data_IF_475431116488
#
_entry.id   IF_475431116488
#
_cell.length_a   1.000
_cell.length_b   1.000
_cell.length_c   1.000
_cell.angle_alpha   90.00
_cell.angle_beta   90.00
_cell.angle_gamma   90.00
#
_symmetry.space_group_name_H-M   'P 1'
#
loop_
_entity.id
_entity.type
_entity.pdbx_description
1 polymer ?
#
# COMPACT_ATOMS: atom_id res chain seq x y z
N UNK A 1 -31.61 -11.99 -12.81
CA UNK A 1 -31.60 -13.53 -14.13
C UNK A 1 -32.89 -14.20 -13.27
N UNK A 2 -33.92 -14.16 -14.12
CA UNK A 2 -35.03 -15.75 -13.86
C UNK A 2 -35.00 -16.49 -14.66
N UNK A 3 -34.21 -17.42 -14.66
CA UNK A 3 -33.94 -18.32 -15.88
C UNK A 3 -34.66 -19.67 -15.07
N UNK A 4 -35.84 -20.77 -15.35
CA UNK A 4 -36.28 -21.36 -15.02
C UNK A 4 -35.48 -22.91 -14.96
N UNK A 5 -34.48 -23.14 -13.84
CA UNK A 5 -33.46 -24.11 -13.51
C UNK A 5 -34.02 -25.56 -13.13
N UNK A 6 -33.67 -26.51 -13.47
CA UNK A 6 -34.57 -27.61 -13.01
C UNK A 6 -34.43 -27.36 -11.62
N UNK A 7 -35.54 -28.31 -10.72
CA UNK A 7 -35.44 -28.39 -9.17
C UNK A 7 -34.59 -28.52 -8.45
N UNK A 8 -33.76 -27.67 -7.65
CA UNK A 8 -33.23 -27.95 -6.38
C UNK A 8 -33.67 -28.17 -5.40
N UNK A 9 -34.09 -30.20 -5.52
CA UNK A 9 -35.06 -30.63 -4.92
C UNK A 9 -34.71 -30.78 -3.26
N UNK A 10 -33.59 -30.67 -3.04
CA UNK A 10 -33.21 -30.98 -1.66
C UNK A 10 -32.74 -29.79 -0.86
N UNK A 11 -33.02 -29.58 0.74
CA UNK A 11 -33.53 -28.62 1.15
C UNK A 11 -32.30 -27.93 1.06
N UNK A 12 -31.08 -28.60 1.35
CA UNK A 12 -29.50 -27.95 1.33
C UNK A 12 -29.33 -27.13 0.16
N UNK A 13 -29.68 -27.22 -1.22
CA UNK A 13 -29.83 -26.88 -2.50
C UNK A 13 -30.34 -25.77 -2.61
N UNK A 14 -31.34 -25.07 -1.61
CA UNK A 14 -32.34 -24.43 -1.70
C UNK A 14 -31.38 -23.24 -1.01
N UNK A 15 -31.00 -23.36 0.22
CA UNK A 15 -30.22 -22.74 1.08
C UNK A 15 -29.14 -22.53 0.46
N UNK A 16 -28.35 -22.84 -0.07
CA UNK A 16 -26.99 -22.44 -1.04
C UNK A 16 -26.85 -21.68 -2.09
N UNK A 17 -28.36 -22.07 -3.00
CA UNK A 17 -29.02 -21.40 -3.98
C UNK A 17 -29.35 -19.65 -3.35
N UNK A 18 -30.07 -19.87 -2.16
CA UNK A 18 -30.67 -18.82 -1.41
C UNK A 18 -29.16 -17.57 -1.11
N UNK A 19 -28.06 -18.29 -0.41
CA UNK A 19 -27.23 -18.01 -0.05
C UNK A 19 -26.26 -17.05 -1.80
N UNK A 20 -26.17 -18.16 -2.30
CA UNK A 20 -25.31 -17.67 -3.47
C UNK A 20 -25.92 -16.56 -4.75
N UNK A 21 -27.38 -16.70 -4.44
CA UNK A 21 -28.55 -15.39 -5.16
C UNK A 21 -28.09 -14.45 -4.33
N UNK A 22 -28.08 -14.20 -3.25
CA UNK A 22 -27.96 -13.18 -2.16
C UNK A 22 -26.50 -12.62 -2.54
N UNK A 23 -25.73 -13.52 -2.38
CA UNK A 23 -24.20 -13.01 -2.93
C UNK A 23 -23.93 -12.35 -4.26
N UNK A 24 -24.51 -13.18 -5.29
CA UNK A 24 -24.50 -12.89 -6.75
C UNK A 24 -25.28 -11.32 -6.96
N UNK A 25 -25.86 -10.73 -6.31
CA UNK A 25 -26.56 -9.46 -6.40
C UNK A 25 -25.53 -8.21 -6.47
N UNK A 26 -24.28 -8.34 -5.56
CA UNK A 26 -23.35 -7.62 -5.90
C UNK A 26 -22.82 -7.64 -6.86
N UNK A 27 -22.67 -8.49 -8.13
CA UNK A 27 -22.41 -8.51 -9.66
C UNK A 27 -23.19 -7.98 -10.74
N UNK A 28 -22.95 -7.68 -11.57
CA UNK A 28 -23.93 -7.49 -12.89
C UNK A 28 -24.57 -8.26 -13.63
N UNK A 29 -25.46 -8.60 -14.31
CA UNK A 29 -25.84 -9.10 -15.28
C UNK A 29 -25.04 -9.76 -16.48
N UNK A 30 -23.87 -9.21 -16.94
CA UNK A 30 -22.96 -9.16 -17.80
C UNK A 30 -21.54 -9.82 -17.31
N UNK A 31 -21.06 -10.11 -16.10
CA UNK A 31 -20.39 -10.40 -15.10
C UNK A 31 -19.81 -12.10 -15.71
N UNK A 32 -18.77 -12.11 -15.68
CA UNK A 32 -18.39 -13.68 -15.78
C UNK A 32 -17.11 -13.80 -15.06
N UNK A 33 -17.08 -14.77 -14.95
CA UNK A 33 -16.45 -16.13 -13.59
C UNK A 33 -15.65 -16.78 -14.28
N UNK A 34 -13.82 -16.51 -13.52
CA UNK A 34 -12.98 -17.65 -13.74
C UNK A 34 -12.70 -18.21 -12.55
N UNK A 35 -12.96 -19.61 -12.70
CA UNK A 35 -13.14 -20.47 -11.53
C UNK A 35 -11.08 -21.09 -11.34
N UNK A 36 -11.09 -20.70 -10.48
CA UNK A 36 -9.80 -21.17 -10.15
C UNK A 36 -9.34 -22.86 -9.72
N UNK A 37 -9.70 -23.89 -10.71
CA UNK A 37 -10.02 -24.88 -10.29
C UNK A 37 -8.65 -26.03 -10.40
N UNK A 38 -8.23 -26.76 -9.05
CA UNK A 38 -7.29 -27.13 -8.40
C UNK A 38 -7.23 -28.87 -8.94
N UNK A 39 -8.01 -28.97 -9.35
CA UNK A 39 -9.31 -30.68 -9.59
C UNK A 39 -9.54 -30.92 -8.62
N UNK A 40 -9.47 -30.69 -6.64
CA UNK A 40 -9.67 -31.28 -5.70
C UNK A 40 -11.26 -31.21 -5.56
N UNK A 41 -11.65 -32.24 -4.44
CA UNK A 41 -13.15 -32.21 -4.35
C UNK A 41 -14.11 -30.46 -4.29
N UNK A 42 -13.32 -29.77 -3.69
CA UNK A 42 -13.75 -27.70 -3.54
C UNK A 42 -14.52 -27.80 -4.77
N UNK A 43 -13.05 -27.76 -5.78
CA UNK A 43 -13.02 -26.44 -6.89
C UNK A 43 -13.38 -27.78 -7.57
N UNK A 44 -14.25 -28.69 -7.70
CA UNK A 44 -14.52 -29.78 -8.78
C UNK A 44 -15.91 -29.60 -8.37
N UNK A 45 -16.80 -29.55 -7.16
CA UNK A 45 -18.29 -29.37 -6.72
C UNK A 45 -18.32 -27.84 -7.46
N UNK A 46 -17.44 -26.53 -6.60
CA UNK A 46 -17.51 -24.88 -7.33
C UNK A 46 -17.93 -24.91 -8.88
N UNK A 47 -17.24 -25.75 -9.69
CA UNK A 47 -17.37 -25.98 -11.26
C UNK A 47 -18.33 -26.22 -11.32
N UNK A 48 -18.62 -27.42 -10.71
CA UNK A 48 -20.42 -28.28 -11.47
C UNK A 48 -21.26 -26.99 -10.27
N UNK A 49 -21.53 -26.65 -9.68
CA UNK A 49 -22.65 -25.98 -8.90
C UNK A 49 -22.41 -24.52 -10.10
N UNK A 50 -21.14 -23.86 -10.39
CA UNK A 50 -21.15 -23.01 -10.99
C UNK A 50 -21.58 -22.75 -12.86
N UNK A 51 -21.44 -24.01 -12.92
CA UNK A 51 -21.96 -24.28 -14.65
C UNK A 51 -23.35 -24.36 -14.58
N UNK A 52 -24.17 -24.83 -13.17
CA UNK A 52 -25.54 -25.19 -13.31
C UNK A 52 -26.42 -24.22 -13.03
N UNK A 53 -25.66 -22.90 -12.56
CA UNK A 53 -26.25 -21.63 -12.00
C UNK A 53 -25.87 -20.45 -12.79
N UNK A 54 -24.76 -20.45 -13.35
CA UNK A 54 -24.03 -19.21 -14.60
C UNK A 54 -23.68 -19.86 -16.01
N UNK A 55 -24.47 -20.26 -16.38
CA UNK A 55 -24.21 -21.24 -17.65
C UNK A 55 -23.73 -19.86 -18.85
N UNK A 56 -22.91 -20.62 -19.67
CA UNK A 56 -22.09 -19.01 -20.34
C UNK A 56 -21.34 -18.24 -19.96
N UNK A 57 -21.45 -17.94 -18.44
CA UNK A 57 -20.75 -17.00 -18.07
C UNK A 57 -19.67 -17.54 -17.01
N UNK A 58 -19.21 -18.92 -17.51
CA UNK A 58 -18.00 -19.52 -16.48
C UNK A 58 -17.02 -20.01 -17.63
N UNK A 59 -15.47 -19.57 -16.54
CA UNK A 59 -14.67 -20.80 -17.65
C UNK A 59 -13.98 -21.46 -16.26
N UNK A 60 -12.52 -21.97 -16.53
CA UNK A 60 -11.93 -22.36 -15.66
C UNK A 60 -10.59 -22.08 -15.90
N UNK A 61 -9.72 -22.04 -14.60
CA UNK A 61 -8.35 -22.05 -15.00
C UNK A 61 -7.70 -23.07 -13.89
N UNK A 62 -7.15 -23.79 -14.58
CA UNK A 62 -6.20 -24.68 -13.58
C UNK A 62 -4.56 -23.94 -14.03
N UNK A 63 -3.77 -23.99 -12.41
CA UNK A 63 -2.26 -24.34 -12.28
C UNK A 63 -1.68 -25.15 -12.14
N UNK A 64 -0.87 -25.50 -13.50
CA UNK A 64 -0.19 -25.96 -12.81
C UNK A 64 1.84 -25.90 -12.32
N UNK A 65 1.71 -26.27 -10.81
CA UNK A 65 2.57 -25.38 -10.51
C UNK A 65 3.96 -26.31 -10.30
N UNK A 66 3.90 -27.64 -11.39
CA UNK A 66 5.15 -28.50 -12.00
C UNK A 66 5.66 -29.26 -10.65
N UNK A 67 4.96 -28.87 -9.19
CA UNK A 67 5.77 -29.43 -8.07
C UNK A 67 5.99 -30.63 -8.06
N UNK A 68 4.88 -31.31 -8.67
CA UNK A 68 4.55 -32.92 -8.86
C UNK A 68 4.29 -33.77 -10.02
N UNK A 69 5.09 -34.64 -10.46
CA UNK A 69 4.86 -35.70 -11.60
C UNK A 69 4.03 -35.28 -12.02
N UNK A 70 2.21 -35.61 -11.19
CA UNK A 70 1.33 -35.37 -11.44
C UNK A 70 0.48 -34.77 -12.50
N UNK A 71 1.22 -33.72 -12.45
CA UNK A 71 0.45 -32.48 -12.19
C UNK A 71 0.01 -32.27 -13.78
N UNK A 72 0.98 -32.40 -14.70
CA UNK A 72 0.24 -32.46 -15.80
C UNK A 72 -1.55 -32.92 -16.11
N UNK A 73 -1.11 -34.43 -15.78
CA UNK A 73 -2.23 -35.42 -15.98
C UNK A 73 -3.25 -34.88 -15.14
N UNK A 74 -3.58 -33.97 -14.05
CA UNK A 74 -4.62 -33.45 -12.87
C UNK A 74 -5.12 -32.09 -14.25
N UNK A 75 -4.23 -31.43 -14.63
CA UNK A 75 -4.55 -30.13 -15.48
C UNK A 75 -5.65 -31.09 -16.70
N UNK A 76 -4.72 -31.85 -17.15
CA UNK A 76 -5.81 -32.94 -18.64
C UNK A 76 -7.12 -33.49 -17.86
N UNK A 77 -7.08 -34.07 -17.02
CA UNK A 77 -8.65 -34.25 -15.65
C UNK A 77 -9.72 -33.28 -15.74
N UNK A 78 -8.92 -31.74 -15.25
CA UNK A 78 -9.93 -31.07 -15.24
C UNK A 78 -10.10 -30.41 -16.55
N UNK A 79 -9.52 -30.40 -17.20
CA UNK A 79 -10.21 -30.10 -19.10
C UNK A 79 -11.19 -30.71 -19.11
N UNK A 80 -10.68 -32.31 -19.38
CA UNK A 80 -11.89 -32.96 -19.60
C UNK A 80 -13.10 -33.05 -18.89
N UNK A 81 -13.42 -32.33 -17.73
CA UNK A 81 -14.44 -32.31 -16.66
C UNK A 81 -15.32 -30.82 -17.46
N UNK A 82 -14.26 -30.00 -17.59
CA UNK A 82 -14.62 -28.86 -18.19
C UNK A 82 -15.66 -28.71 -19.41
N UNK A 83 -14.52 -29.68 -20.27
CA UNK A 83 -15.21 -30.09 -21.80
C UNK A 83 -17.17 -30.65 -21.72
N UNK A 84 -16.69 -31.91 -20.91
CA UNK A 84 -18.61 -32.76 -20.25
C UNK A 84 -19.20 -32.09 -20.07
N UNK A 85 -18.78 -30.48 -19.97
CA UNK A 85 -19.82 -29.41 -19.52
C UNK A 85 -20.08 -28.11 -20.16
N UNK A 86 -19.08 -28.37 -21.05
CA UNK A 86 -19.09 -26.54 -22.50
C UNK A 86 -18.35 -25.79 -21.69
N UNK A 87 -17.57 -25.63 -20.38
CA UNK A 87 -17.09 -24.70 -20.24
C UNK A 87 -15.84 -24.62 -20.53
N UNK A 88 -15.36 -23.63 -20.79
CA UNK A 88 -14.11 -23.20 -21.46
C UNK A 88 -12.95 -23.28 -20.01
N UNK A 89 -11.86 -23.91 -20.25
CA UNK A 89 -10.92 -24.65 -19.34
C UNK A 89 -8.78 -23.70 -20.27
N UNK A 90 -8.49 -23.09 -18.95
CA UNK A 90 -7.19 -22.34 -19.62
C UNK A 90 -6.29 -23.70 -18.48
N UNK A 91 -5.27 -24.64 -18.81
CA UNK A 91 -4.25 -24.86 -18.47
C UNK A 91 -3.06 -24.52 -18.55
N UNK A 92 -2.57 -23.45 -17.24
CA UNK A 92 -1.56 -22.41 -17.16
C UNK A 92 -0.04 -23.19 -16.19
N UNK A 93 0.98 -23.51 -17.07
CA UNK A 93 2.38 -23.60 -16.08
C UNK A 93 2.48 -22.60 -15.54
N UNK A 94 3.09 -22.80 -14.26
CA UNK A 94 4.06 -21.73 -13.98
C UNK A 94 5.13 -22.10 -13.05
N UNK A 95 6.47 -21.31 -13.14
CA UNK A 95 7.74 -21.51 -12.53
C UNK A 95 7.26 -20.96 -10.75
N UNK A 96 7.39 -21.82 -9.74
CA UNK A 96 7.65 -21.55 -8.42
C UNK A 96 9.28 -21.15 -7.97
N UNK A 97 9.00 -20.04 -7.38
CA UNK A 97 10.67 -19.67 -6.93
C UNK A 97 10.63 -20.21 -5.73
N UNK A 98 12.32 -20.53 -4.98
CA UNK A 98 12.78 -21.23 -4.12
C UNK A 98 12.30 -20.20 -2.81
N UNK A 99 12.06 -20.76 -1.48
CA UNK A 99 12.15 -20.05 -0.33
C UNK A 99 10.71 -21.22 0.28
N UNK A 100 10.04 -20.32 0.90
CA UNK A 100 8.77 -20.57 1.31
C UNK A 100 7.53 -21.35 0.27
N UNK A 101 7.63 -22.12 0.16
CA UNK A 101 7.28 -23.00 -1.53
C UNK A 101 5.90 -22.83 -1.37
N UNK A 102 5.23 -22.79 0.07
CA UNK A 102 3.55 -22.34 0.22
C UNK A 102 3.00 -21.15 -0.87
N UNK A 103 4.09 -19.80 0.05
CA UNK A 103 3.95 -18.55 -0.46
C UNK A 103 4.38 -18.12 -1.90
N UNK A 104 5.09 -19.11 -2.60
CA UNK A 104 5.56 -19.15 -3.70
C UNK A 104 4.96 -19.47 -4.53
N UNK A 105 3.98 -20.35 -4.59
CA UNK A 105 3.33 -21.29 -5.32
C UNK A 105 1.91 -20.24 -5.29
N UNK A 106 1.36 -19.89 -4.19
CA UNK A 106 0.52 -18.88 -3.77
C UNK A 106 0.67 -17.58 -4.69
N UNK A 107 1.74 -17.21 -4.38
CA UNK A 107 1.81 -16.11 -5.68
C UNK A 107 2.11 -16.03 -6.98
N UNK A 108 2.67 -17.09 -7.21
CA UNK A 108 2.89 -17.86 -8.99
C UNK A 108 1.08 -18.07 -9.48
N UNK A 109 0.49 -17.95 -8.27
CA UNK A 109 -1.32 -18.56 -8.53
C UNK A 109 -1.57 -17.16 -9.04
N UNK A 110 -2.02 -16.58 -8.19
CA UNK A 110 -2.18 -15.71 -8.36
C UNK A 110 -1.86 -14.28 -9.62
N UNK A 111 -0.45 -14.29 -9.45
CA UNK A 111 0.14 -13.97 -10.80
C UNK A 111 -0.72 -14.17 -11.95
N UNK A 112 -0.59 -15.75 -12.41
CA UNK A 112 -1.58 -16.10 -12.82
C UNK A 112 -2.75 -15.83 -13.63
N UNK A 113 -3.72 -15.99 -12.47
CA UNK A 113 -4.68 -15.82 -12.30
C UNK A 113 -5.20 -14.02 -12.82
N UNK A 114 -4.09 -13.19 -12.50
CA UNK A 114 -4.13 -11.95 -12.91
C UNK A 114 -3.77 -11.99 -14.66
N UNK A 115 -2.86 -12.63 -15.28
CA UNK A 115 -2.39 -12.69 -16.46
C UNK A 115 -3.82 -13.27 -17.45
N UNK A 116 -4.86 -13.83 -16.97
CA UNK A 116 -5.44 -14.49 -17.46
C UNK A 116 -7.25 -13.94 -17.36
N UNK A 117 -7.37 -13.29 -16.72
CA UNK A 117 -8.37 -12.58 -15.85
C UNK A 117 -8.81 -11.01 -17.05
N UNK A 118 -10.12 -11.18 -17.44
CA UNK A 118 -10.83 -10.46 -18.42
C UNK A 118 -11.35 -8.69 -17.65
N UNK A 119 -11.26 -7.74 -17.97
CA UNK A 119 -11.87 -6.74 -17.06
C UNK A 119 -13.28 -6.76 -16.67
N UNK A 120 -14.07 -7.92 -17.12
CA UNK A 120 -15.52 -7.77 -16.78
C UNK A 120 -15.83 -9.42 -15.80
N UNK A 121 -15.00 -9.35 -15.68
CA UNK A 121 -14.32 -11.01 -14.79
C UNK A 121 -14.42 -10.83 -12.65
N UNK A 122 -14.88 -12.14 -12.73
CA UNK A 122 -14.71 -12.04 -11.10
C UNK A 122 -13.90 -13.37 -10.82
N UNK A 123 -12.90 -13.68 -9.77
CA UNK A 123 -12.02 -14.80 -9.87
C UNK A 123 -12.81 -15.80 -8.97
N UNK A 124 -13.37 -17.14 -9.01
CA UNK A 124 -14.16 -17.58 -8.10
C UNK A 124 -13.21 -18.97 -7.54
N UNK A 125 -12.86 -19.08 -6.25
CA UNK A 125 -12.33 -19.75 -5.47
C UNK A 125 -12.99 -20.65 -4.39
N UNK A 126 -13.13 -22.10 -4.31
CA UNK A 126 -13.49 -22.53 -3.62
C UNK A 126 -13.67 -23.16 -1.63
N UNK A 127 -13.25 -21.75 -1.46
CA UNK A 127 -12.62 -21.26 0.05
C UNK A 127 -14.31 -21.84 0.91
N UNK A 128 -13.60 -22.85 2.19
CA UNK A 128 -14.85 -23.04 2.31
C UNK A 128 -14.52 -22.69 4.22
N UNK A 129 -15.74 -23.21 5.11
CA UNK A 129 -15.63 -22.47 6.10
C UNK A 129 -14.45 -22.84 6.99
N UNK A 130 -14.15 -23.92 6.75
CA UNK A 130 -12.93 -24.61 7.31
C UNK A 130 -11.37 -23.94 6.81
N UNK A 131 -11.23 -23.21 5.73
CA UNK A 131 -9.86 -22.98 5.54
C UNK A 131 -10.77 -21.52 5.88
N UNK A 132 -11.55 -20.89 6.44
CA UNK A 132 -11.40 -19.53 6.96
C UNK A 132 -10.79 -19.87 8.33
N UNK A 133 -11.70 -20.99 9.24
CA UNK A 133 -11.25 -21.41 10.29
C UNK A 133 -9.77 -21.73 10.26
N UNK A 134 -9.00 -22.47 9.96
CA UNK A 134 -7.70 -23.14 10.02
C UNK A 134 -7.00 -21.05 9.60
N UNK A 135 -7.30 -20.18 8.63
CA UNK A 135 -6.54 -19.02 8.16
C UNK A 135 -6.57 -18.09 9.47
N UNK A 136 -7.80 -18.06 10.06
CA UNK A 136 -8.14 -17.61 11.59
C UNK A 136 -6.67 -17.96 12.50
N UNK A 137 -6.91 -19.16 12.53
CA UNK A 137 -6.20 -20.32 13.82
C UNK A 137 -4.69 -19.47 13.53
N UNK A 138 -4.40 -20.02 11.90
CA UNK A 138 -3.05 -20.10 11.53
C UNK A 138 -2.66 -18.19 11.96
N UNK A 139 -3.11 -17.13 11.95
CA UNK A 139 -3.07 -15.77 11.79
C UNK A 139 -3.08 -15.31 13.41
N UNK A 140 -3.84 -16.39 14.22
CA UNK A 140 -4.18 -15.96 15.49
C UNK A 140 -2.57 -16.44 16.28
N UNK A 141 -2.11 -17.56 15.85
CA UNK A 141 -1.14 -18.11 16.44
C UNK A 141 0.27 -17.16 15.97
N UNK A 142 0.01 -16.65 14.74
CA UNK A 142 0.88 -15.39 14.13
C UNK A 142 1.01 -14.47 15.01
N UNK A 143 0.07 -13.69 15.65
CA UNK A 143 0.18 -12.64 16.45
C UNK A 143 -0.48 -11.27 15.06
N UNK A 144 -1.37 -12.38 14.62
CA UNK A 144 -2.32 -10.81 13.61
C UNK A 144 -2.87 -10.43 14.45
N UNK A 145 -3.37 -8.95 14.00
CA UNK A 145 -4.29 -8.09 14.53
C UNK A 145 -5.32 -8.46 13.90
N UNK A 146 -6.82 -7.13 14.37
CA UNK A 146 -7.67 -7.17 13.69
C UNK A 146 -7.95 -7.47 12.26
N UNK A 147 -7.35 -7.00 11.53
CA UNK A 147 -7.11 -7.07 9.96
C UNK A 147 -6.81 -8.19 9.62
N UNK A 148 -5.82 -9.05 9.91
CA UNK A 148 -5.48 -10.21 9.70
C UNK A 148 -6.66 -11.31 10.43
N UNK A 149 -7.16 -11.20 11.80
CA UNK A 149 -8.06 -12.17 11.96
C UNK A 149 -9.36 -11.84 11.20
N UNK A 150 -9.67 -10.96 10.57
CA UNK A 150 -10.98 -10.56 9.87
C UNK A 150 -10.95 -11.65 8.67
N UNK A 151 -9.80 -12.42 8.51
CA UNK A 151 -9.43 -13.94 7.67
C UNK A 151 -9.60 -14.03 6.01
N UNK A 152 -11.02 -14.03 5.59
CA UNK A 152 -11.13 -14.26 4.03
C UNK A 152 -12.52 -13.54 3.86
N UNK A 153 -12.52 -12.60 3.32
CA UNK A 153 -14.25 -11.87 2.79
C UNK A 153 -14.91 -13.08 1.40
N UNK A 154 -16.32 -12.96 1.51
CA UNK A 154 -17.23 -13.56 0.92
C UNK A 154 -16.92 -12.80 -0.63
N UNK A 155 -17.13 -11.77 -0.61
CA UNK A 155 -16.33 -10.91 -2.05
C UNK A 155 -15.72 -10.33 -1.46
N UNK A 156 -13.96 -10.24 -2.09
CA UNK A 156 -12.74 -9.42 -1.90
C UNK A 156 -12.68 -8.45 -2.99
N UNK A 157 -12.70 -7.03 -2.91
CA UNK A 157 -12.20 -6.33 -3.92
C UNK A 157 -11.01 -5.79 -3.82
N UNK A 158 -10.40 -6.18 -4.96
CA UNK A 158 -8.70 -5.37 -5.03
C UNK A 158 -8.94 -4.39 -6.00
N UNK A 159 -7.28 -3.92 -6.14
CA UNK A 159 -7.10 -2.72 -6.74
C UNK A 159 -7.27 -3.69 -8.24
N UNK A 160 -6.75 -4.71 -8.77
CA UNK A 160 -6.30 -5.35 -9.55
C UNK A 160 -7.24 -6.30 -10.18
N UNK A 161 -8.03 -6.84 -8.99
CA UNK A 161 -8.79 -8.09 -9.36
C UNK A 161 -10.41 -8.36 -8.15
N UNK A 162 -10.80 -8.65 -8.40
CA UNK A 162 -12.10 -9.17 -7.57
C UNK A 162 -12.05 -10.76 -7.12
N UNK A 163 -12.35 -10.75 -6.31
CA UNK A 163 -12.21 -12.49 -5.80
C UNK A 163 -13.79 -12.66 -4.96
N UNK A 164 -14.54 -14.19 -5.54
CA UNK A 164 -15.17 -14.35 -5.10
C UNK A 164 -15.36 -15.92 -4.14
N UNK A 165 -15.97 -16.38 -3.07
CA UNK A 165 -15.74 -17.51 -2.46
C UNK A 165 -17.23 -17.64 -2.20
N UNK A 166 -17.89 -18.51 -2.89
CA UNK A 166 -19.23 -18.64 -2.70
C UNK A 166 -19.80 -19.47 -1.72
N UNK A 167 -18.98 -20.46 -1.30
CA UNK A 167 -18.63 -21.92 -0.43
C UNK A 167 -17.93 -21.63 1.08
N UNK A 168 -17.97 -20.14 0.97
CA UNK A 168 -17.36 -19.49 2.55
C UNK A 168 -18.23 -19.90 3.48
N UNK A 169 -19.22 -20.19 3.89
CA UNK A 169 -20.63 -20.24 5.00
C UNK A 169 -20.40 -21.98 4.53
N UNK A 170 -20.44 -22.74 3.87
CA UNK A 170 -20.44 -23.86 3.24
C UNK A 170 -19.24 -24.62 4.16
N UNK A 171 -19.89 -25.67 5.36
CA UNK A 171 -19.05 -26.73 6.10
C UNK A 171 -18.55 -27.83 5.13
N UNK A 172 -17.36 -28.42 5.42
CA UNK A 172 -16.34 -29.30 4.55
C UNK A 172 -17.25 -30.67 4.66
N UNK A 173 -18.01 -30.86 5.63
CA UNK A 173 -19.12 -32.18 5.63
C UNK A 173 -20.33 -31.96 4.51
N UNK A 174 -20.84 -30.94 4.23
CA UNK A 174 -21.49 -30.51 3.31
C UNK A 174 -20.94 -30.60 2.08
N UNK A 175 -19.88 -30.16 1.98
CA UNK A 175 -19.16 -30.42 0.46
C UNK A 175 -18.57 -31.57 0.41
N UNK A 176 -18.41 -32.70 1.04
CA UNK A 176 -18.45 -33.90 1.20
C UNK A 176 -19.75 -34.41 0.44
N UNK A 177 -20.92 -34.19 1.39
CA UNK A 177 -22.27 -35.09 0.87
C UNK A 177 -22.47 -34.61 -0.04
N UNK A 178 -22.26 -33.54 -0.61
CA UNK A 178 -22.94 -32.82 -1.85
C UNK A 178 -22.00 -33.40 -3.07
N UNK A 179 -20.87 -33.55 -3.01
CA UNK A 179 -19.87 -34.08 -4.05
C UNK A 179 -20.38 -35.64 -4.29
N UNK A 180 -20.31 -36.11 -3.12
CA UNK A 180 -20.81 -37.95 -3.14
C UNK A 180 -22.26 -37.71 -3.84
N UNK A 181 -23.08 -37.38 -3.42
CA UNK A 181 -24.70 -36.92 -4.32
C UNK A 181 -24.80 -36.63 -5.23
N UNK A 182 -23.97 -35.43 -6.04
CA UNK A 182 -23.85 -35.09 -7.29
C UNK A 182 -22.60 -35.83 -8.30
N UNK A 183 -21.71 -37.33 -7.37
CA UNK A 183 -21.02 -37.83 -8.05
C UNK A 183 -19.85 -37.11 -8.77
N UNK A 184 -19.65 -36.13 -8.52
CA UNK A 184 -18.24 -35.41 -8.12
C UNK A 184 -16.86 -35.96 -8.42
N UNK A 185 -16.62 -36.60 -10.10
CA UNK A 185 -15.14 -36.84 -10.06
C UNK A 185 -14.26 -35.71 -9.23
N UNK A 186 -13.00 -36.05 -8.11
CA UNK A 186 -12.29 -35.08 -8.56
C UNK A 186 -10.67 -35.75 -8.13
N UNK A 187 -9.67 -35.26 -8.09
CA UNK A 187 -8.57 -36.02 -8.25
C UNK A 187 -7.36 -35.54 -6.29
N UNK A 188 -7.58 -36.76 -5.97
CA UNK A 188 -6.81 -36.56 -4.72
C UNK A 188 -5.11 -36.21 -4.72
N UNK A 189 -4.97 -35.29 -4.24
CA UNK A 189 -3.36 -35.22 -4.08
C UNK A 189 -2.51 -35.33 -2.90
N UNK A 190 -1.98 -35.89 -2.93
CA UNK A 190 -1.21 -36.67 -1.31
C UNK A 190 -0.60 -35.74 -0.55
N UNK A 191 -0.28 -34.41 -1.59
CA UNK A 191 0.79 -33.37 -0.69
C UNK A 191 -0.20 -32.79 -0.04
N UNK A 192 -1.57 -33.32 -0.16
CA UNK A 192 -2.45 -32.41 1.10
C UNK A 192 -2.30 -32.79 2.31
N UNK A 193 -1.96 -34.01 2.78
CA UNK A 193 -1.54 -34.75 3.55
C UNK A 193 -0.17 -34.44 4.58
N UNK A 194 0.97 -33.86 3.87
CA UNK A 194 2.38 -33.10 4.34
C UNK A 194 2.12 -32.40 5.54
N UNK A 195 2.55 -33.20 6.74
CA UNK A 195 2.46 -32.41 7.86
C UNK A 195 3.62 -31.15 7.96
N UNK A 196 4.39 -31.66 7.47
CA UNK A 196 5.78 -30.51 7.05
C UNK A 196 5.19 -29.08 6.84
N UNK A 197 4.00 -28.89 5.90
CA UNK A 197 3.08 -27.62 6.02
C UNK A 197 2.93 -27.42 6.87
N UNK A 198 2.29 -25.87 6.93
CA UNK A 198 2.01 -25.63 8.76
C UNK A 198 -0.07 -25.75 8.27
N UNK A 199 -0.25 -25.50 7.01
CA UNK A 199 -1.86 -25.85 6.87
C UNK A 199 -2.05 -27.29 6.87
N UNK A 200 -1.35 -28.51 6.53
CA UNK A 200 -1.98 -29.93 6.63
C UNK A 200 -1.21 -30.22 7.94
N UNK A 201 -0.24 -29.68 8.81
CA UNK A 201 -0.40 -29.85 9.99
C UNK A 201 -1.79 -29.60 10.79
N UNK A 202 -1.52 -28.46 10.85
CA UNK A 202 -2.79 -27.41 11.01
C UNK A 202 -4.62 -28.39 10.84
N UNK A 203 -4.94 -29.62 9.89
CA UNK A 203 -6.04 -30.17 9.36
C UNK A 203 -5.07 -31.87 10.07
N UNK A 204 -3.87 -32.04 10.18
CA UNK A 204 -4.07 -33.51 11.00
C UNK A 204 -3.74 -33.19 12.02
N UNK A 205 -3.32 -32.54 12.78
CA UNK A 205 -2.54 -32.87 13.92
C UNK A 205 -3.39 -31.77 14.86
N UNK A 206 -3.88 -30.89 14.15
CA UNK A 206 -4.32 -29.33 16.07
C UNK A 206 -5.83 -29.50 15.37
N UNK A 207 -6.99 -29.90 14.03
CA UNK A 207 -8.22 -29.98 14.01
C UNK A 207 -8.20 -31.06 14.90
N UNK A 208 -8.10 -32.19 14.76
CA UNK A 208 -9.04 -33.47 15.80
C UNK A 208 -8.74 -33.05 17.28
N UNK A 209 -7.21 -32.71 17.61
CA UNK A 209 -7.45 -32.00 19.35
C UNK A 209 -7.87 -31.24 19.49
N UNK A 210 -8.24 -29.85 18.60
CA UNK A 210 -9.30 -29.41 19.11
C UNK A 210 -11.24 -29.55 19.20
N UNK A 211 -11.17 -30.38 18.03
CA UNK A 211 -12.65 -30.34 17.34
C UNK A 211 -13.12 -31.62 18.44
N UNK A 212 -12.37 -32.34 19.25
CA UNK A 212 -12.49 -33.28 20.12
C UNK A 212 -12.82 -33.00 21.39
N UNK A 213 -12.67 -31.94 21.72
CA UNK A 213 -12.43 -30.79 22.85
C UNK A 213 -13.98 -29.79 22.54
N UNK A 214 -14.06 -29.13 21.50
CA UNK A 214 -14.93 -28.21 21.04
C UNK A 214 -15.65 -28.55 19.64
N UNK A 215 -16.67 -29.38 19.71
CA UNK A 215 -17.11 -30.01 18.36
C UNK A 215 -17.83 -28.60 17.56
N UNK A 216 -18.33 -27.51 18.00
CA UNK A 216 -18.48 -26.54 17.49
C UNK A 216 -17.56 -25.07 16.86
N UNK A 217 -15.87 -25.88 17.59
CA UNK A 217 -15.35 -25.03 16.57
C UNK A 217 -15.18 -24.21 15.43
N UNK A 218 -15.49 -24.90 14.15
CA UNK A 218 -15.35 -24.75 13.14
C UNK A 218 -16.36 -23.39 12.71
N UNK A 219 -18.28 -23.70 13.57
CA UNK A 219 -18.46 -22.26 13.90
C UNK A 219 -18.12 -21.36 14.31
N UNK A 220 -17.32 -21.63 14.89
CA UNK A 220 -17.38 -20.19 16.57
C UNK A 220 -15.98 -19.19 15.42
N UNK A 221 -14.92 -20.04 14.90
CA UNK A 221 -13.65 -19.60 14.34
C UNK A 221 -14.08 -18.92 13.47
N UNK A 222 -15.26 -19.25 12.21
CA UNK A 222 -15.69 -18.92 11.25
C UNK A 222 -16.70 -17.26 11.88
N UNK A 223 -17.20 -17.32 12.53
CA UNK A 223 -17.65 -16.27 13.35
C UNK A 223 -17.16 -15.36 14.06
N UNK A 224 -16.07 -15.41 14.68
CA UNK A 224 -14.68 -14.66 14.94
C UNK A 224 -14.63 -14.06 13.75
N UNK A 225 -14.19 -14.43 12.71
CA UNK A 225 -13.56 -14.13 11.63
C UNK A 225 -14.66 -12.94 11.24
N UNK A 226 -15.93 -12.66 10.86
CA UNK A 226 -17.23 -12.36 10.77
C UNK A 226 -17.43 -10.90 11.61
N UNK A 227 -17.29 -11.12 13.13
CA UNK A 227 -17.18 -10.37 14.01
C UNK A 227 -15.88 -9.07 13.69
N UNK A 228 -14.89 -9.86 13.42
CA UNK A 228 -13.49 -9.08 13.21
C UNK A 228 -13.52 -8.24 11.77
N UNK A 229 -14.36 -9.02 10.82
CA UNK A 229 -14.48 -7.58 9.66
C UNK A 229 -14.84 -6.15 9.99
N UNK A 230 -16.68 -6.83 10.92
CA UNK A 230 -17.71 -5.90 11.80
C UNK A 230 -16.26 -4.43 12.01
N UNK A 231 -15.36 -5.14 13.10
CA UNK A 231 -14.81 -4.11 13.47
C UNK A 231 -13.21 -4.10 13.03
N UNK A 232 -12.83 -4.35 11.68
CA UNK A 232 -12.38 -3.61 10.72
C UNK A 232 -12.49 -2.54 10.18
N UNK A 233 -13.86 -2.63 9.73
CA UNK A 233 -14.61 -1.82 8.88
C UNK A 233 -14.80 -0.48 10.27
N UNK A 234 -15.25 -0.78 11.47
CA UNK A 234 -15.80 0.05 12.33
C UNK A 234 -14.28 1.26 12.84
N UNK A 235 -13.23 0.08 12.75
CA UNK A 235 -11.75 0.86 12.96
C UNK A 235 -11.22 1.75 11.38
N UNK A 236 -11.24 0.70 10.46
CA UNK A 236 -11.07 1.75 8.79
C UNK A 236 -11.91 3.19 9.34
N UNK A 237 -13.02 3.35 9.20
CA UNK A 237 -13.94 4.61 9.78
C UNK A 237 -12.95 5.63 10.31
N UNK A 238 -12.75 5.20 11.65
CA UNK A 238 -12.47 5.89 12.75
C UNK A 238 -10.67 6.49 12.61
N UNK A 239 -10.07 5.48 11.36
CA UNK A 239 -8.78 5.88 11.35
C UNK A 239 -8.99 6.78 10.18
N UNK A 240 -9.40 6.71 9.37
CA UNK A 240 -9.82 7.89 8.45
C UNK A 240 -10.35 9.21 9.07
N UNK A 241 -11.13 9.44 10.19
CA UNK A 241 -11.76 10.08 11.05
C UNK A 241 -10.54 10.98 11.75
N UNK A 242 -9.52 9.91 12.14
CA UNK A 242 -8.33 10.63 12.94
C UNK A 242 -7.42 10.78 12.04
N UNK A 243 -7.09 10.37 10.92
CA UNK A 243 -6.10 10.87 9.70
C UNK A 243 -6.57 11.91 9.63
N UNK A 244 -7.86 12.42 9.01
CA UNK A 244 -8.06 13.80 8.66
C UNK A 244 -8.33 15.21 9.84
N UNK A 245 -8.30 14.66 11.08
CA UNK A 245 -7.77 15.61 11.88
C UNK A 245 -6.48 15.69 12.62
N UNK A 246 -5.66 14.39 11.66
CA UNK A 246 -4.39 14.65 12.32
C UNK A 246 -3.27 14.87 11.60
N UNK A 247 -3.90 15.17 10.05
CA UNK A 247 -3.38 15.60 9.29
C UNK A 247 -3.82 14.96 7.92
N UNK A 248 -2.21 14.11 7.18
CA UNK A 248 -1.88 13.78 6.13
C UNK A 248 -1.19 12.55 5.42
N UNK A 249 -1.59 11.91 4.45
CA UNK A 249 -0.73 10.67 4.69
C UNK A 249 0.93 10.88 4.47
N UNK A 250 1.42 12.01 4.05
CA UNK A 250 2.36 12.30 4.72
C UNK A 250 2.98 12.65 6.09
N UNK A 251 2.65 13.49 6.54
CA UNK A 251 2.70 14.52 7.47
C UNK A 251 1.17 14.31 8.65
N UNK A 252 2.10 13.99 10.29
CA UNK A 252 0.70 14.00 11.32
C UNK A 252 0.97 15.12 12.40
N UNK A 253 -0.08 16.07 12.87
CA UNK A 253 0.30 16.88 13.88
C UNK A 253 0.34 15.83 14.65
N UNK A 254 1.41 16.30 15.60
CA UNK A 254 1.58 15.62 17.08
C UNK A 254 0.94 16.30 17.80
N UNK A 255 0.39 17.47 18.07
CA UNK A 255 -0.65 17.46 19.25
C UNK A 255 -2.26 16.88 19.20
N UNK A 256 -2.40 16.62 18.43
CA UNK A 256 -3.56 16.47 17.55
C UNK A 256 -3.56 14.68 17.66
N UNK A 257 -2.23 13.94 17.69
CA UNK A 257 -1.80 12.73 17.71
C UNK A 257 -2.30 12.45 19.10
N UNK A 258 -1.25 13.23 20.15
CA UNK A 258 -1.65 12.64 21.38
C UNK A 258 -2.40 12.96 22.36
N UNK A 259 -3.55 13.81 21.45
CA UNK A 259 -4.93 14.07 22.61
C UNK A 259 -5.38 13.20 22.39
N UNK A 260 -5.57 11.83 21.57
CA UNK A 260 -6.18 10.90 20.74
C UNK A 260 -5.54 9.69 21.88
N UNK A 261 -6.78 8.64 22.72
CA UNK A 261 -6.37 7.38 23.29
C UNK A 261 -5.32 6.66 22.72
N UNK A 262 -4.53 6.25 23.84
CA UNK A 262 -3.21 5.52 23.53
C UNK A 262 -3.61 4.44 22.37
N UNK A 263 -4.78 3.97 22.49
CA UNK A 263 -5.18 2.29 21.14
C UNK A 263 -4.98 3.65 20.00
N UNK A 264 -6.10 4.20 19.98
CA UNK A 264 -6.06 5.12 18.52
C UNK A 264 -4.75 5.85 18.22
N UNK A 265 -3.69 6.16 18.75
CA UNK A 265 -3.10 6.70 18.43
C UNK A 265 -1.84 5.13 17.87
N UNK A 266 -1.94 4.29 18.36
CA UNK A 266 -1.03 3.00 17.80
C UNK A 266 -1.85 2.64 16.67
N UNK A 267 -3.14 2.53 16.61
CA UNK A 267 -3.94 1.90 15.40
C UNK A 267 -3.39 3.16 14.12
N UNK A 268 -3.61 4.40 14.38
CA UNK A 268 -3.48 5.51 13.46
C UNK A 268 -1.83 5.08 12.95
N UNK A 269 -0.98 5.50 13.84
CA UNK A 269 0.89 5.02 13.34
C UNK A 269 0.81 4.09 12.85
N UNK A 270 0.47 2.88 13.24
CA UNK A 270 0.27 1.58 12.44
C UNK A 270 -0.19 1.66 11.18
N UNK A 271 -1.44 2.20 10.84
CA UNK A 271 -2.22 2.47 9.37
C UNK A 271 -1.17 3.49 8.82
N UNK A 272 -0.81 4.52 9.24
CA UNK A 272 0.01 5.90 8.85
C UNK A 272 1.03 5.18 7.79
N UNK A 273 1.51 4.53 8.79
CA UNK A 273 2.94 3.69 8.25
C UNK A 273 2.85 2.53 7.15
N UNK A 274 1.87 1.49 7.33
CA UNK A 274 1.57 0.90 6.34
C UNK A 274 1.12 1.74 5.13
N UNK A 275 0.43 2.64 5.08
CA UNK A 275 0.12 3.68 3.99
C UNK A 275 -0.23 2.59 2.70
N UNK A 276 0.77 2.44 1.29
CA UNK A 276 -0.22 1.45 0.52
C UNK A 276 0.90 0.30 0.47
N UNK A 277 1.66 -0.04 1.44
CA UNK A 277 2.25 -1.40 1.51
C UNK A 277 0.65 -2.24 2.41
N UNK A 278 1.47 -3.97 1.78
CA UNK A 278 0.28 -4.86 1.85
C UNK A 278 -0.06 -5.07 3.20
N UNK A 279 1.04 -5.04 4.19
CA UNK A 279 1.13 -5.48 5.64
C UNK A 279 1.33 -4.16 6.66
N UNK A 280 0.45 -4.16 7.55
CA UNK A 280 0.81 -3.14 8.65
C UNK A 280 2.53 -3.87 9.29
N UNK A 281 3.19 -2.61 10.02
CA UNK A 281 3.89 -2.68 10.99
C UNK A 281 3.96 -3.56 11.97
N UNK A 282 5.03 -4.37 12.35
CA UNK A 282 4.90 -5.16 13.54
C UNK A 282 4.50 -4.19 14.67
N UNK A 283 4.27 -4.92 15.82
CA UNK A 283 3.62 -3.90 17.01
C UNK A 283 4.82 -2.93 17.63
N UNK A 284 5.85 -3.84 17.45
CA UNK A 284 7.23 -3.27 17.94
C UNK A 284 7.99 -1.86 17.32
N UNK A 285 7.60 -2.05 15.95
CA UNK A 285 7.90 -1.22 15.00
C UNK A 285 7.62 0.14 15.11
N UNK A 286 5.79 0.26 15.57
CA UNK A 286 4.83 1.09 16.09
C UNK A 286 5.75 1.86 17.40
N UNK A 287 6.28 1.02 17.90
CA UNK A 287 6.30 1.54 19.38
C UNK A 287 7.78 1.79 19.36
N UNK A 288 8.88 1.60 18.84
CA UNK A 288 10.00 2.20 18.34
C UNK A 288 9.82 3.58 17.72
N UNK A 289 8.54 3.66 16.76
CA UNK A 289 8.60 4.95 16.25
C UNK A 289 7.63 6.15 17.56
N UNK A 290 7.47 5.83 18.27
CA UNK A 290 6.87 6.22 19.65
C UNK A 290 8.11 6.79 20.37
N UNK A 291 8.87 5.70 20.78
CA UNK A 291 10.07 5.96 21.38
C UNK A 291 11.47 6.67 21.31
N UNK A 292 11.44 6.18 19.85
CA UNK A 292 12.73 6.97 19.29
C UNK A 292 12.51 7.89 18.30
N UNK A 293 11.50 8.49 17.83
CA UNK A 293 10.77 9.65 17.28
C UNK A 293 10.21 10.94 17.85
N UNK A 294 9.34 10.43 18.00
CA UNK A 294 7.80 11.18 19.15
C UNK A 294 8.29 11.64 20.42
N UNK A 295 9.15 10.84 21.19
CA UNK A 295 9.18 10.92 22.69
C UNK A 295 10.30 11.36 22.49
N UNK A 296 11.43 11.38 21.02
CA UNK A 296 12.72 11.79 21.19
C UNK A 296 13.01 13.42 22.17
N UNK A 297 14.17 13.92 22.72
CA UNK A 297 14.27 15.57 22.83
C UNK A 297 14.08 16.18 21.62
N UNK A 298 13.63 17.67 21.59
CA UNK A 298 13.59 18.73 20.64
C UNK A 298 14.22 18.76 19.93
N UNK A 299 16.23 18.43 20.61
CA UNK A 299 16.78 18.82 19.36
C UNK A 299 17.85 17.38 18.79
N UNK A 300 17.13 16.17 19.07
CA UNK A 300 17.11 15.10 18.77
C UNK A 300 16.85 15.08 17.23
N UNK A 301 17.68 15.05 16.20
CA UNK A 301 17.39 14.61 15.19
C UNK A 301 17.20 13.38 14.84
N UNK A 302 16.37 12.82 15.15
CA UNK A 302 15.49 11.06 15.57
C UNK A 302 14.80 11.20 14.27
N UNK A 303 15.48 9.83 13.69
CA UNK A 303 14.75 9.28 12.19
C UNK A 303 14.43 7.69 12.33
N UNK A 304 13.27 7.27 11.91
CA UNK A 304 12.99 5.73 11.94
C UNK A 304 13.07 5.18 10.60
N UNK A 305 13.71 4.49 10.10
CA UNK A 305 13.64 3.55 8.71
C UNK A 305 12.66 2.68 8.53
N UNK A 306 11.69 2.50 8.12
CA UNK A 306 10.79 1.31 7.57
C UNK A 306 10.13 1.93 6.38
N UNK A 307 10.13 0.26 5.69
CA UNK A 307 9.87 0.22 4.27
C UNK A 307 10.32 1.06 2.96
N UNK A 308 11.19 1.77 2.99
CA UNK A 308 11.76 2.83 1.91
C UNK A 308 11.01 3.72 2.53
N UNK A 309 10.70 3.88 3.59
CA UNK A 309 10.33 5.49 4.15
C UNK A 309 11.20 5.53 5.15
N UNK A 310 11.80 7.80 5.44
CA UNK A 310 12.03 7.97 7.09
C UNK A 310 10.97 8.06 7.43
N UNK A 311 10.69 8.42 9.06
CA UNK A 311 9.75 8.93 10.28
C UNK A 311 10.70 10.11 11.27
N UNK A 312 10.45 11.18 10.59
CA UNK A 312 11.00 11.70 11.08
C UNK A 312 10.02 13.14 12.47
N UNK A 313 10.89 13.33 13.18
CA UNK A 313 9.98 14.99 13.62
C UNK A 313 10.53 16.31 13.48
N UNK A 314 9.53 17.21 13.42
CA UNK A 314 10.08 18.56 13.19
C UNK A 314 9.13 19.41 13.27
N UNK A 315 9.08 20.40 14.20
CA UNK A 315 8.17 21.41 14.64
C UNK A 315 6.98 21.10 15.12
N UNK A 316 6.82 20.36 15.53
CA UNK A 316 5.41 19.26 16.60
C UNK A 316 4.57 18.56 14.92
N UNK A 317 5.54 18.22 14.03
CA UNK A 317 4.68 17.30 13.34
C UNK A 317 5.93 16.01 12.69
N UNK A 318 5.17 14.92 12.88
CA UNK A 318 5.93 13.75 12.10
C UNK A 318 5.51 13.86 10.81
N UNK A 319 6.34 13.55 9.86
CA UNK A 319 6.62 13.00 8.62
C UNK A 319 7.10 11.72 8.18
N UNK A 320 6.37 11.61 6.97
CA UNK A 320 6.78 10.19 6.36
C UNK A 320 7.64 10.55 4.63
N UNK A 321 8.65 10.40 4.81
CA UNK A 321 9.13 10.67 3.90
C UNK A 321 10.18 9.37 2.53
N UNK A 322 9.75 9.38 1.54
CA UNK A 322 10.63 8.12 0.82
C UNK A 322 12.28 8.42 1.16
N UNK A 323 12.86 7.33 0.94
CA UNK A 323 14.06 6.92 1.14
C UNK A 323 15.15 8.12 0.66
N UNK A 324 14.51 7.86 -0.88
CA UNK A 324 15.38 8.45 -1.95
C UNK A 324 15.67 10.57 -1.68
N UNK A 325 14.27 10.49 -0.92
CA UNK A 325 14.30 12.45 -0.62
C UNK A 325 14.79 12.70 0.54
N UNK A 326 14.90 11.40 1.58
CA UNK A 326 15.52 12.03 2.67
C UNK A 326 17.01 11.98 2.32
N UNK A 327 17.58 10.86 2.21
CA UNK A 327 19.10 10.44 2.03
C UNK A 327 19.87 11.81 0.85
N UNK A 328 18.87 12.15 0.24
CA UNK A 328 19.47 13.50 -0.68
C UNK A 328 20.17 14.36 -0.30
N UNK A 329 19.72 14.63 1.21
CA UNK A 329 20.47 15.60 1.98
C UNK A 329 21.99 15.04 2.71
N UNK A 330 22.21 13.76 2.44
CA UNK A 330 23.47 12.74 2.96
C UNK A 330 24.26 12.88 1.76
N UNK A 331 23.75 12.80 0.80
CA UNK A 331 24.58 12.27 -0.31
C UNK A 331 24.84 12.97 -1.71
N UNK A 332 24.14 14.25 -1.83
CA UNK A 332 24.70 15.40 -2.81
C UNK A 332 26.05 16.28 -2.01
N UNK A 333 27.17 16.32 -2.60
CA UNK A 333 27.81 16.77 -2.45
C UNK A 333 28.32 17.72 -4.03
N UNK A 334 27.44 18.52 -4.14
CA UNK A 334 27.13 19.40 -5.43
C UNK A 334 28.69 20.07 -5.33
N UNK A 335 28.87 20.33 -6.91
CA UNK A 335 30.44 21.07 -6.91
C UNK A 335 29.59 22.44 -7.11
N UNK A 336 30.84 23.59 -6.50
CA UNK A 336 30.50 25.04 -7.62
C UNK A 336 30.22 25.01 -8.54
N UNK A 337 28.90 25.27 -9.29
CA UNK A 337 29.12 25.72 -10.53
C UNK A 337 28.76 27.39 -11.12
N UNK A 338 28.94 27.41 -12.52
CA UNK A 338 28.55 28.86 -12.85
C UNK A 338 27.35 28.56 -13.83
N UNK A 339 26.46 30.15 -13.32
CA UNK A 339 25.31 30.13 -14.55
C UNK A 339 25.19 31.53 -14.52
N UNK A 340 24.54 31.72 -15.34
CA UNK A 340 24.59 33.18 -16.36
C UNK A 340 22.73 33.23 -16.70
N UNK A 341 22.08 34.61 -15.95
CA UNK A 341 21.19 35.03 -15.98
C UNK A 341 20.66 35.98 -16.62
N UNK A 342 19.53 35.66 -17.34
CA UNK A 342 18.84 36.84 -18.47
C UNK A 342 17.25 36.65 -18.04
N UNK A 343 16.87 37.73 -18.42
CA UNK A 343 15.30 38.47 -18.01
C UNK A 343 14.52 37.45 -18.25
N UNK A 344 13.30 36.98 -18.01
CA UNK A 344 12.47 36.24 -18.26
C UNK A 344 12.44 34.86 -18.02
N UNK A 345 14.28 34.30 -18.31
CA UNK A 345 14.72 33.14 -18.16
C UNK A 345 14.30 32.07 -16.80
N UNK A 346 13.90 31.05 -17.64
CA UNK A 346 13.69 29.80 -16.61
C UNK A 346 14.60 29.32 -16.09
N UNK A 347 15.22 28.52 -15.06
CA UNK A 347 16.45 28.06 -14.62
C UNK A 347 15.65 27.18 -13.38
N UNK A 348 16.89 25.99 -13.28
CA UNK A 348 16.34 24.92 -12.14
C UNK A 348 17.93 24.89 -11.43
N UNK A 349 17.34 25.25 -10.36
CA UNK A 349 18.79 24.92 -9.05
C UNK A 349 18.04 23.99 -8.11
N UNK A 350 18.95 23.55 -7.19
CA UNK A 350 18.51 21.88 -5.96
C UNK A 350 17.36 22.73 -5.44
N UNK A 351 16.93 23.88 -4.70
CA UNK A 351 15.67 23.97 -4.38
C UNK A 351 14.52 24.21 -5.28
N UNK A 352 14.49 24.04 -6.60
CA UNK A 352 13.52 24.12 -8.03
C UNK A 352 13.81 25.11 -8.70
N UNK A 353 12.83 25.13 -9.43
CA UNK A 353 12.81 26.16 -10.64
C UNK A 353 11.90 27.78 -10.26
N UNK A 354 13.07 28.31 -11.04
CA UNK A 354 13.02 30.11 -10.63
C UNK A 354 12.80 30.57 -11.97
N UNK A 355 12.01 31.70 -12.09
CA UNK A 355 12.31 32.84 -13.17
C UNK A 355 13.05 34.26 -13.21
N UNK A 356 13.62 34.78 -13.59
CA UNK A 356 13.86 36.14 -13.61
C UNK A 356 13.00 36.97 -14.08
N UNK A 357 12.70 37.95 -12.81
CA UNK A 357 11.75 38.70 -13.56
C UNK A 357 12.29 40.30 -12.73
N UNK A 358 11.57 41.05 -13.39
CA UNK A 358 11.73 42.51 -12.99
C UNK A 358 10.60 42.63 -11.94
N UNK A 359 11.37 43.72 -10.67
CA UNK A 359 10.32 44.25 -9.82
C UNK A 359 9.56 45.07 -9.76
N UNK A 360 8.26 43.94 -10.00
CA UNK A 360 6.54 45.01 -9.93
C UNK A 360 6.48 46.36 -8.96
N UNK A 361 7.63 45.78 -7.89
CA UNK A 361 7.26 46.79 -6.86
C UNK A 361 8.57 48.08 -7.01
N UNK A 362 7.41 49.01 -7.27
CA UNK A 362 8.69 50.53 -8.09
C UNK A 362 9.46 50.98 -6.55
N UNK A 363 9.27 50.49 -4.90
CA UNK A 363 10.23 50.81 -4.11
C UNK A 363 11.08 49.23 -3.57
N UNK A 364 10.57 48.01 -3.98
CA UNK A 364 11.53 47.07 -3.77
C UNK A 364 13.34 46.90 -4.68
N UNK A 365 13.61 46.28 -3.84
CA UNK A 365 15.15 46.20 -3.94
C UNK A 365 15.28 44.50 -5.12
N UNK A 366 15.99 44.74 -5.70
CA UNK A 366 16.25 43.58 -6.94
C UNK A 366 17.86 43.96 -6.71
N UNK A 367 18.62 42.75 -7.94
CA UNK A 367 19.80 42.46 -8.19
C UNK A 367 19.93 43.60 -9.70
N UNK A 368 21.09 44.19 -9.62
CA UNK A 368 21.03 45.20 -10.48
C UNK A 368 21.25 44.71 -11.91
N UNK A 369 20.53 45.09 -13.02
CA UNK A 369 20.38 44.54 -14.58
C UNK A 369 22.17 44.31 -15.15
N UNK A 370 22.96 44.92 -14.67
CA UNK A 370 24.32 44.68 -14.77
C UNK A 370 25.35 43.62 -14.60
N UNK A 371 24.19 42.77 -14.07
CA UNK A 371 24.63 41.07 -13.26
C UNK A 371 24.23 40.54 -14.61
N UNK A 372 23.08 40.30 -15.17
CA UNK A 372 22.55 39.67 -16.58
C UNK A 372 23.49 39.60 -16.97
N UNK A 373 23.44 38.55 -17.60
CA UNK A 373 24.43 37.33 -18.75
C UNK A 373 25.73 37.49 -18.21
N UNK A 374 25.79 37.55 -16.95
CA UNK A 374 27.47 37.70 -16.49
C UNK A 374 27.74 36.60 -15.80
N UNK A 375 28.71 35.66 -15.90
CA UNK A 375 28.69 34.10 -15.02
C UNK A 375 29.09 34.53 -13.23
N UNK A 376 27.50 34.16 -12.72
CA UNK A 376 27.41 34.11 -11.37
C UNK A 376 27.65 32.60 -10.79
N UNK A 377 28.08 32.39 -9.81
CA UNK A 377 29.00 30.92 -9.26
C UNK A 377 27.87 31.35 -8.19
N UNK A 378 27.21 29.85 -7.98
CA UNK A 378 25.68 29.17 -7.28
C UNK A 378 27.20 27.56 -6.99
N UNK A 379 27.37 28.40 -5.53
CA UNK A 379 27.85 27.23 -4.37
C UNK A 379 26.70 26.51 -3.22
N UNK A 380 26.80 25.23 -2.67
CA UNK A 380 26.04 24.54 -1.98
C UNK A 380 26.52 25.42 -0.61
N UNK A 381 25.41 25.41 0.20
CA UNK A 381 25.81 25.34 1.87
C UNK A 381 26.41 24.65 2.23
N UNK A 382 28.18 25.09 2.81
CA UNK A 382 28.69 24.21 3.91
C UNK A 382 28.91 24.18 5.34
N UNK A 383 27.71 25.60 5.40
CA UNK A 383 27.68 25.89 7.38
C UNK A 383 28.67 26.62 7.55
N UNK A 384 27.89 27.58 8.39
CA UNK A 384 29.16 29.03 9.20
C UNK A 384 28.82 30.26 8.28
N UNK A 385 28.20 30.03 7.21
CA UNK A 385 28.05 31.23 6.66
C UNK A 385 27.62 32.49 7.54
N UNK A 386 27.70 33.58 6.98
CA UNK A 386 27.06 34.70 7.70
C UNK A 386 26.35 35.55 6.37
N UNK A 387 25.34 36.15 6.41
CA UNK A 387 24.85 36.73 5.09
C UNK A 387 24.13 38.05 5.74
N UNK A 388 23.85 39.05 5.59
CA UNK A 388 23.40 40.35 5.44
C UNK A 388 22.18 40.09 4.78
N UNK A 389 20.73 39.82 5.19
CA UNK A 389 19.78 39.99 4.48
C UNK A 389 18.79 40.82 4.16
N UNK A 390 18.58 41.36 2.86
CA UNK A 390 17.63 42.55 2.96
C UNK A 390 16.71 42.78 3.49
N UNK A 391 16.55 44.21 4.56
CA UNK A 391 14.94 44.11 4.95
C UNK A 391 15.44 43.55 6.84
N UNK A 392 16.30 43.32 6.93
CA UNK A 392 16.57 42.57 7.86
C UNK A 392 17.90 43.91 8.88
N UNK A 393 18.67 44.04 10.13
CA UNK A 393 19.40 44.96 10.88
C UNK A 393 20.56 43.75 10.75
N UNK A 394 21.91 44.15 10.39
CA UNK A 394 22.82 43.30 10.91
C UNK A 394 23.13 41.95 10.00
N UNK A 395 24.52 41.64 9.93
CA UNK A 395 24.69 40.51 8.94
C UNK A 395 24.52 38.84 10.41
N UNK A 396 23.75 38.52 9.90
CA UNK A 396 23.46 36.97 10.21
C UNK A 396 24.29 35.85 10.26
N UNK A 397 23.94 34.69 11.07
CA UNK A 397 24.37 33.11 10.57
C UNK A 397 23.34 32.97 9.53
N UNK A 398 23.58 32.29 8.69
CA UNK A 398 22.42 32.08 7.27
C UNK A 398 22.33 30.72 8.25
N UNK A 399 22.50 29.54 9.12
CA UNK A 399 21.70 28.86 10.00
C UNK A 399 20.40 29.34 10.57
N UNK A 400 20.74 30.58 11.23
CA UNK A 400 19.96 31.39 12.63
C UNK A 400 18.70 31.60 11.26
N UNK A 401 18.53 32.17 10.03
CA UNK A 401 17.45 32.48 8.86
C UNK A 401 17.00 31.41 8.53
N UNK A 402 17.92 30.09 8.28
CA UNK A 402 17.04 28.86 7.85
C UNK A 402 16.49 28.22 8.80
N UNK A 403 16.57 28.56 10.42
CA UNK A 403 15.51 27.83 11.45
C UNK A 403 14.62 28.63 11.35
N UNK A 404 14.57 29.92 11.43
CA UNK A 404 13.47 31.26 11.70
C UNK A 404 12.27 30.39 10.75
N UNK A 405 13.31 30.24 9.31
CA UNK A 405 12.41 30.32 8.17
C UNK A 405 11.76 28.94 8.06
N UNK A 406 11.90 28.11 8.83
CA UNK A 406 11.81 26.70 9.25
C UNK A 406 11.38 25.60 8.22
N UNK A 407 13.01 25.78 7.40
CA UNK A 407 13.17 25.19 6.47
C UNK A 407 13.73 23.38 7.49
N UNK A 408 12.88 22.31 6.66
CA UNK A 408 13.44 21.48 7.39
C UNK A 408 14.78 20.68 6.77
N UNK A 409 14.90 19.91 8.32
CA UNK A 409 16.72 19.61 8.11
C UNK A 409 17.29 19.09 6.86
N UNK A 410 16.34 17.70 6.68
CA UNK A 410 16.50 17.31 5.24
C UNK A 410 16.01 18.11 4.05
N UNK A 411 15.72 19.20 3.88
CA UNK A 411 15.88 19.88 2.59
C UNK A 411 16.78 20.65 2.51
N UNK A 412 17.79 21.21 4.22
CA UNK A 412 18.70 22.09 3.25
C UNK A 412 19.58 21.84 2.98
N UNK A 413 20.55 20.28 2.00
CA UNK A 413 20.77 20.45 1.02
C UNK A 413 20.93 20.94 0.19
N UNK A 414 19.62 21.20 -0.14
CA UNK A 414 19.12 22.29 -1.39
C UNK A 414 19.13 23.62 -1.35
N UNK A 415 19.83 24.00 -0.27
CA UNK A 415 20.48 25.35 -0.12
C UNK A 415 21.51 25.53 -0.80
N UNK A 416 21.48 26.72 -1.82
CA UNK A 416 22.33 27.59 -2.91
C UNK A 416 22.54 28.73 -2.52
N UNK A 417 24.39 29.32 -2.55
CA UNK A 417 24.33 30.61 -2.39
C UNK A 417 25.01 30.95 -3.84
N UNK A 418 24.31 32.27 -4.28
CA UNK A 418 24.87 32.94 -5.31
C UNK A 418 25.09 33.98 -5.01
N UNK A 419 26.74 34.04 -5.94
CA UNK A 419 27.99 35.02 -5.81
C UNK A 419 28.61 35.43 -6.87
N UNK A 420 29.10 36.59 -6.78
CA UNK A 420 30.04 37.07 -8.13
C UNK A 420 31.13 37.24 -7.35
N UNK A 421 32.60 37.35 -7.74
CA UNK A 421 33.61 37.81 -6.89
C UNK A 421 33.83 37.61 -5.36
N UNK A 422 33.17 36.53 -4.75
CA UNK A 422 32.98 36.43 -3.12
C UNK A 422 32.33 37.62 -3.21
N UNK A 423 31.19 38.44 -3.58
CA UNK A 423 30.03 38.81 -3.07
C UNK A 423 29.47 38.30 -2.74
N UNK A 424 28.22 37.60 -1.76
CA UNK A 424 26.88 37.31 -2.12
C UNK A 424 25.94 37.99 -2.35
N UNK A 425 25.09 37.58 -3.53
CA UNK A 425 23.90 37.85 -4.08
C UNK A 425 22.96 37.77 -3.52
N UNK A 426 22.78 36.50 -3.21
CA UNK A 426 21.11 36.06 -2.51
C UNK A 426 21.64 34.42 -2.30
N UNK A 427 20.74 33.50 -1.85
CA UNK A 427 20.39 32.62 -1.68
C UNK A 427 18.96 31.92 -1.95
N UNK A 428 19.54 30.59 -2.67
CA UNK A 428 18.31 29.74 -2.93
C UNK A 428 17.79 29.07 -2.09
N UNK A 429 16.23 28.76 -1.44
CA UNK A 429 16.00 28.49 -0.88
C UNK A 429 14.44 27.32 -1.23
N UNK A 430 13.97 26.36 -0.31
CA UNK A 430 12.57 25.99 -0.68
C UNK A 430 11.42 26.62 -0.34
N UNK A 431 11.89 28.04 0.20
CA UNK A 431 10.95 29.01 0.94
C UNK A 431 11.21 30.74 -0.14
N UNK A 432 11.95 29.80 -1.49
CA UNK A 432 12.44 30.98 -2.35
C UNK A 432 13.42 31.23 -2.33
N UNK A 433 13.66 32.76 -2.92
CA UNK A 433 14.83 33.69 -3.00
C UNK A 433 15.73 34.47 -2.06
N UNK A 434 16.09 34.53 -0.98
CA UNK A 434 16.48 34.96 -0.16
C UNK A 434 17.95 36.45 -0.89
N UNK A 435 17.30 37.93 -0.69
CA UNK A 435 18.80 38.56 -1.56
C UNK A 435 19.50 39.12 -0.09
N UNK A 436 20.87 38.97 -0.46
CA UNK A 436 21.76 39.54 -0.01
C UNK A 436 22.05 41.60 -0.10
N UNK A 437 22.08 41.62 1.22
CA UNK A 437 22.64 43.09 0.76
C UNK A 437 23.85 43.16 0.37
N UNK A 438 24.27 43.47 -1.21
CA UNK A 438 25.49 43.66 -1.59
C UNK A 438 25.52 45.44 -2.61
N UNK A 439 26.99 45.50 -3.09
CA UNK A 439 26.82 46.99 -3.86
C UNK A 439 26.00 46.63 -5.45
N UNK A 440 25.25 45.41 -5.53
CA UNK A 440 25.23 45.45 -6.31
C UNK A 440 23.43 45.01 -6.59
N UNK A 441 22.89 45.51 -5.35
CA UNK A 441 21.38 46.11 -5.08
C UNK A 441 20.45 46.97 -5.53
N UNK A 442 20.25 46.84 -6.25
CA UNK A 442 19.16 48.56 -6.86
C UNK A 442 17.83 48.10 -6.55
N UNK A 443 17.21 49.81 -6.36
CA UNK A 443 15.53 49.80 -6.31
C UNK A 443 15.41 49.40 -7.52
N UNK A 444 13.81 48.80 -7.71
CA UNK A 444 13.68 48.09 -9.30
C UNK A 444 14.73 47.10 -10.26
N UNK A 445 15.50 46.68 -9.52
CA UNK A 445 16.28 45.52 -10.18
C UNK A 445 15.43 44.07 -10.23
N UNK A 446 15.77 43.35 -10.75
CA UNK A 446 15.35 41.84 -11.56
C UNK A 446 15.61 40.88 -9.93
N UNK A 447 14.93 40.19 -9.51
CA UNK A 447 14.61 38.84 -8.52
C UNK A 447 14.28 37.49 -9.43
N UNK A 448 15.34 36.33 -8.96
CA UNK A 448 14.66 34.78 -9.07
C UNK A 448 13.35 35.09 -8.05
N UNK A 449 12.20 34.82 -9.02
CA UNK A 449 10.78 34.13 -8.33
C UNK A 449 10.68 33.28 -8.68
N UNK A 450 9.80 32.20 -7.48
CA UNK A 450 9.95 30.77 -7.33
C UNK A 450 8.76 30.22 -8.41
N UNK A 451 8.69 29.47 -9.19
CA UNK A 451 7.48 29.05 -10.14
C UNK A 451 7.27 28.04 -9.49
N UNK A 452 8.58 27.01 -8.98
CA UNK A 452 7.84 24.96 -8.05
C UNK A 452 9.29 24.88 -7.40
N UNK A 453 8.37 24.56 -6.35
CA UNK A 453 9.91 24.11 -5.60
C UNK A 453 10.18 22.39 -6.09
N UNK A 454 11.10 21.83 -5.09
CA UNK A 454 11.22 20.72 -5.55
C UNK A 454 10.06 19.86 -5.16
N UNK A 455 9.53 19.34 -5.59
CA UNK A 455 7.95 18.56 -5.42
C UNK A 455 7.58 18.30 -3.67
N UNK A 456 6.90 19.79 -3.13
CA UNK A 456 6.64 19.89 -1.75
C UNK A 456 5.47 19.26 -1.39
N UNK A 457 5.51 18.44 -0.45
CA UNK A 457 4.56 17.60 0.25
C UNK A 457 3.72 18.63 1.04
N UNK A 458 4.04 19.77 0.93
CA UNK A 458 3.27 21.23 1.74
C UNK A 458 1.84 21.60 1.29
N UNK A 459 1.74 21.00 -0.65
CA UNK A 459 0.70 21.58 -1.17
C UNK A 459 -0.88 20.96 -0.71
N UNK A 460 -0.75 20.45 0.65
CA UNK A 460 -1.88 19.72 1.01
C UNK A 460 -2.48 20.24 2.79
N UNK A 461 -1.35 20.86 3.08
CA UNK A 461 -1.61 21.43 4.82
C UNK A 461 -1.88 23.06 4.67
N UNK A 462 -1.97 24.04 3.55
CA UNK A 462 -2.51 24.92 3.65
C UNK A 462 -4.06 24.86 3.68
N UNK A 463 -5.18 24.08 3.66
CA UNK A 463 -6.32 24.35 3.70
C UNK A 463 -7.13 24.19 4.65
#
# INVERSE_FOLDING_TARGET
>A
MRSTLPTFNEIWQQQFRTGFLSQSQAFSAQTRFLIGCSGGMDSMLLLHLMSELCPNHTRAIYIDHQLQSQSASWGEFVAEQCQQRNIPCIVQAVAVARGNLENQARQARYDAYLQHLAPNEVLVLAHHQQDQAETLMLRLLSGAGIHGLAAMQAVDVREEMTIWRPLLDVSREQICQWAHQLNVKNIEDPTNLDTHYDRAWCREILWPLLESRYPKMQQALSRTSYLMQDAEEILASVLETDLKACGSAQALCLETLLALPQARQRQLLSAWMKGQAQYRPAFEMVQRLVNEVILAKADAQAALHWNGFYYVRFAGWMYRLAKAEYLASAQEQTVPSTLSLDLHQVFTVLSGKFQVQENRHVQAMGLSPALLNKPLMLTPRQGGEKIHLQGRVGSWQLKKAIQQAQIFPWQRHTIQILSIDNVMLGVFTPKGFWLAVSSYCVIGGWRPNVISTVENITSGLES
#
